data_IF_967042462394
#
_entry.id   IF_967042462394
#
_cell.length_a   1.000
_cell.length_b   1.000
_cell.length_c   1.000
_cell.angle_alpha   90.00
_cell.angle_beta   90.00
_cell.angle_gamma   90.00
#
_symmetry.space_group_name_H-M   'P 1'
#
loop_
_entity.id
_entity.type
_entity.pdbx_description
1 polymer ?
#
# COMPACT_ATOMS: atom_id res chain seq x y z
N UNK A 1 3.08 -16.05 -20.07
CA UNK A 1 4.17 -15.89 -19.16
C UNK A 1 4.55 -15.06 -18.36
N UNK A 2 4.25 -14.22 -18.66
CA UNK A 2 4.36 -12.40 -17.60
C UNK A 2 3.63 -12.55 -16.39
N UNK A 3 2.66 -12.78 -16.51
CA UNK A 3 1.85 -12.80 -15.16
C UNK A 3 2.66 -14.35 -13.71
N UNK A 4 2.50 -15.62 -14.63
CA UNK A 4 3.38 -16.83 -14.16
C UNK A 4 4.36 -16.23 -13.37
N UNK A 5 5.55 -15.35 -14.14
CA UNK A 5 6.56 -15.19 -13.56
C UNK A 5 6.64 -13.90 -12.73
N UNK A 6 5.96 -13.02 -12.97
CA UNK A 6 5.58 -12.25 -11.86
C UNK A 6 5.29 -12.79 -10.40
N UNK A 7 4.22 -13.96 -10.93
CA UNK A 7 3.45 -14.52 -9.57
C UNK A 7 4.56 -15.24 -8.77
N UNK A 8 5.66 -15.55 -9.62
CA UNK A 8 6.95 -16.04 -8.82
C UNK A 8 7.77 -15.44 -8.13
N UNK A 9 8.14 -14.26 -9.05
CA UNK A 9 8.52 -12.94 -8.48
C UNK A 9 8.33 -12.32 -7.05
N UNK A 10 7.06 -12.41 -6.93
CA UNK A 10 6.17 -11.86 -5.74
C UNK A 10 6.62 -12.48 -4.42
N UNK A 11 6.01 -13.78 -4.74
CA UNK A 11 6.25 -14.83 -3.38
C UNK A 11 7.88 -15.17 -2.76
N UNK A 12 8.89 -15.24 -4.20
CA UNK A 12 10.01 -14.67 -3.76
C UNK A 12 10.59 -13.65 -2.83
N UNK A 13 10.18 -12.42 -3.69
CA UNK A 13 10.20 -11.06 -2.89
C UNK A 13 9.50 -11.12 -0.93
N UNK A 14 8.58 -11.58 -1.29
CA UNK A 14 7.89 -11.90 0.21
C UNK A 14 8.17 -12.75 0.81
N UNK A 15 9.05 -13.93 0.54
CA UNK A 15 10.20 -14.69 1.51
C UNK A 15 11.11 -14.31 1.84
N UNK A 16 11.66 -13.29 0.82
CA UNK A 16 13.43 -12.78 1.63
C UNK A 16 12.78 -11.86 2.41
N UNK A 17 11.92 -10.91 2.83
CA UNK A 17 11.73 -10.08 3.31
C UNK A 17 11.36 -10.65 4.51
N UNK A 18 10.17 -12.27 4.70
CA UNK A 18 10.36 -12.71 6.07
C UNK A 18 11.64 -13.07 6.73
N UNK A 19 12.13 -14.00 5.84
CA UNK A 19 12.94 -14.26 6.46
C UNK A 19 14.53 -13.43 6.75
N UNK A 20 14.45 -12.16 6.26
CA UNK A 20 15.15 -11.07 7.37
C UNK A 20 14.60 -10.83 8.23
N UNK A 21 13.36 -11.04 8.35
CA UNK A 21 12.88 -10.20 9.65
C UNK A 21 12.19 -11.57 10.90
N UNK A 22 12.70 -12.64 10.34
CA UNK A 22 12.45 -14.39 11.12
C UNK A 22 14.12 -14.90 11.54
N UNK A 23 13.86 -15.39 10.52
CA UNK A 23 15.21 -16.48 10.42
C UNK A 23 16.27 -15.89 9.97
N UNK A 24 16.44 -15.00 9.17
CA UNK A 24 17.60 -14.24 8.68
C UNK A 24 18.67 -15.44 8.06
N UNK A 25 18.34 -16.78 7.42
CA UNK A 25 18.76 -17.83 7.21
C UNK A 25 19.90 -17.37 5.83
N UNK A 26 19.45 -16.47 4.79
CA UNK A 26 19.62 -15.90 3.54
C UNK A 26 20.83 -14.97 4.13
N UNK A 27 21.04 -14.24 5.58
CA UNK A 27 22.10 -13.58 5.86
C UNK A 27 23.23 -14.84 6.54
N UNK A 28 22.96 -15.32 7.26
CA UNK A 28 23.43 -16.63 7.82
C UNK A 28 24.30 -17.17 6.71
N UNK A 29 23.79 -17.70 5.82
CA UNK A 29 24.61 -18.33 4.28
C UNK A 29 25.09 -17.60 4.08
N UNK A 30 25.37 -16.00 3.80
CA UNK A 30 26.28 -15.24 3.05
C UNK A 30 25.94 -15.31 2.00
N UNK A 31 24.42 -15.66 1.44
CA UNK A 31 24.07 -15.12 0.33
C UNK A 31 23.63 -13.49 -0.42
N UNK A 32 23.46 -12.83 0.86
CA UNK A 32 23.23 -11.38 0.75
C UNK A 32 24.20 -10.92 2.33
N UNK A 33 25.19 -10.16 2.14
CA UNK A 33 25.96 -9.41 2.90
C UNK A 33 25.18 -8.68 4.20
N UNK A 34 25.19 -9.37 5.04
CA UNK A 34 23.77 -9.04 6.40
C UNK A 34 24.35 -7.38 6.64
N UNK A 35 25.47 -6.83 6.12
CA UNK A 35 25.48 -5.60 6.72
C UNK A 35 24.72 -4.89 5.62
N UNK A 36 24.85 -4.73 4.46
CA UNK A 36 23.85 -4.34 3.90
C UNK A 36 22.47 -4.26 3.56
N UNK A 37 22.09 -4.95 4.28
CA UNK A 37 20.25 -5.26 5.08
C UNK A 37 20.44 -4.33 6.34
N UNK A 38 21.25 -5.03 7.46
CA UNK A 38 21.01 -4.59 8.89
C UNK A 38 21.27 -3.09 8.97
N UNK A 39 22.08 -2.51 8.07
CA UNK A 39 22.53 -1.28 8.24
C UNK A 39 21.68 -0.08 7.44
N UNK A 40 21.06 -0.71 6.37
CA UNK A 40 19.97 -0.25 5.55
C UNK A 40 19.27 0.95 6.31
N UNK A 41 18.44 2.16 5.97
CA UNK A 41 17.99 2.83 6.64
C UNK A 41 16.37 2.35 6.56
N UNK A 42 16.24 1.67 5.77
CA UNK A 42 15.11 0.84 5.66
C UNK A 42 14.99 -0.10 6.49
N UNK A 43 15.80 -0.58 6.94
CA UNK A 43 15.51 -1.52 8.03
C UNK A 43 14.72 -1.78 9.40
N UNK A 44 13.47 -1.88 9.41
CA UNK A 44 12.88 -1.67 10.98
C UNK A 44 13.02 -2.15 11.74
N UNK A 45 13.72 -2.06 12.53
CA UNK A 45 14.22 -3.75 13.55
C UNK A 45 12.79 -3.69 14.60
N UNK A 46 12.40 -3.09 14.98
CA UNK A 46 10.53 -2.90 15.06
C UNK A 46 9.78 -3.98 15.18
N UNK A 47 10.19 -4.51 12.98
CA UNK A 47 9.71 -5.54 12.57
C UNK A 47 9.88 -7.23 12.78
N UNK A 48 11.48 -7.09 13.27
CA UNK A 48 11.78 -8.28 14.05
C UNK A 48 10.45 -9.26 14.67
N UNK A 49 10.30 -10.33 14.17
CA UNK A 49 9.82 -11.16 15.03
C UNK A 49 8.16 -11.04 14.08
N UNK A 50 7.94 -10.27 13.40
CA UNK A 50 6.04 -10.08 13.19
C UNK A 50 6.03 -11.10 12.07
N UNK A 51 4.57 -11.38 12.35
CA UNK A 51 4.11 -12.12 11.36
C UNK A 51 3.08 -11.85 10.79
N UNK A 52 2.95 -10.87 9.95
CA UNK A 52 1.71 -10.21 8.96
C UNK A 52 0.93 -11.23 8.44
N UNK A 53 -0.47 -10.86 8.19
CA UNK A 53 -1.45 -12.09 7.87
C UNK A 53 -1.54 -12.41 6.43
N UNK A 54 -1.67 -13.37 6.40
CA UNK A 54 -0.82 -14.48 5.15
C UNK A 54 0.00 -14.70 4.83
N UNK A 55 1.06 -14.54 5.82
CA UNK A 55 2.30 -13.88 5.08
C UNK A 55 2.81 -13.10 4.21
N UNK A 56 2.03 -12.54 3.99
CA UNK A 56 2.41 -10.72 2.74
C UNK A 56 2.87 -9.96 3.75
N UNK A 57 4.14 -9.62 3.34
CA UNK A 57 4.85 -8.22 3.43
C UNK A 57 4.63 -7.41 2.82
N UNK A 58 4.89 -7.38 1.22
CA UNK A 58 4.07 -6.49 0.08
C UNK A 58 3.05 -7.02 -0.45
N UNK A 59 1.45 -6.57 -0.05
CA UNK A 59 0.18 -7.24 -0.77
C UNK A 59 0.17 -6.34 -2.11
N UNK A 60 0.72 -5.47 -2.10
CA UNK A 60 0.40 -4.88 -3.75
C UNK A 60 2.17 -4.36 -4.03
N UNK A 61 2.38 -4.77 -5.36
CA UNK A 61 3.50 -4.42 -5.60
C UNK A 61 3.64 -3.43 -7.47
N UNK A 62 4.66 -3.22 -7.86
CA UNK A 62 3.83 -2.42 -8.93
C UNK A 62 5.74 -2.96 -9.67
N UNK A 63 5.74 -3.59 -10.63
CA UNK A 63 6.88 -4.05 -11.00
C UNK A 63 6.95 -3.48 -12.69
N UNK A 64 8.21 -2.96 -12.89
CA UNK A 64 8.49 -2.29 -14.20
C UNK A 64 9.33 -3.23 -14.75
N UNK A 65 8.48 -3.60 -16.23
CA UNK A 65 9.36 -4.23 -17.26
C UNK A 65 9.17 -3.68 -18.46
N UNK A 66 10.68 -3.91 -18.87
CA UNK A 66 11.09 -3.58 -20.44
C UNK A 66 11.37 -4.80 -21.15
N UNK A 67 10.53 -4.49 -22.53
CA UNK A 67 10.70 -5.61 -23.84
C UNK A 67 11.54 -5.54 -24.71
N UNK A 68 12.99 -6.11 -24.75
CA UNK A 68 13.83 -6.14 -25.90
C UNK A 68 13.44 -6.29 -27.55
N UNK A 69 14.23 -6.11 -28.23
CA UNK A 69 14.07 -6.70 -29.72
C UNK A 69 13.12 -7.69 -29.83
N UNK A 70 13.91 -8.83 -29.43
CA UNK A 70 13.79 -10.34 -29.69
C UNK A 70 12.04 -11.03 -28.61
N UNK A 71 11.52 -9.69 -28.34
CA UNK A 71 10.20 -9.98 -27.49
C UNK A 71 10.26 -10.52 -26.11
N UNK A 72 11.60 -10.48 -25.47
CA UNK A 72 11.30 -11.25 -24.10
C UNK A 72 11.46 -9.56 -23.17
N UNK A 73 10.92 -10.07 -22.14
CA UNK A 73 10.73 -9.51 -20.62
C UNK A 73 11.68 -9.11 -19.72
N UNK A 74 12.15 -8.39 -19.12
CA UNK A 74 12.73 -8.64 -18.30
C UNK A 74 12.27 -7.55 -17.26
N UNK A 75 12.59 -7.80 -16.06
CA UNK A 75 12.34 -6.60 -15.34
C UNK A 75 13.41 -5.69 -14.82
N UNK A 76 12.98 -4.66 -14.42
CA UNK A 76 13.72 -3.07 -14.16
C UNK A 76 14.01 -3.03 -12.36
N UNK A 77 12.95 -3.28 -12.05
CA UNK A 77 12.49 -3.03 -11.04
C UNK A 77 11.18 -3.57 -9.92
N UNK A 78 11.18 -3.73 -9.04
CA UNK A 78 9.88 -3.52 -8.11
C UNK A 78 9.75 -3.08 -7.45
N UNK A 79 8.39 -2.30 -7.06
CA UNK A 79 8.31 -1.15 -5.81
C UNK A 79 7.30 -2.10 -5.10
N UNK A 80 8.11 -2.50 -3.87
CA UNK A 80 7.46 -2.89 -2.78
C UNK A 80 6.77 -1.90 -2.07
N UNK A 81 6.94 -0.81 -1.98
CA UNK A 81 6.65 0.42 -1.05
C UNK A 81 5.50 1.86 -1.86
N UNK A 82 4.47 1.81 -1.56
CA UNK A 82 3.48 2.63 -1.77
C UNK A 82 3.37 2.62 -3.47
N UNK A 83 3.53 1.80 -4.33
CA UNK A 83 3.13 1.66 -5.85
C UNK A 83 2.20 2.60 -5.91
N UNK A 84 2.60 3.29 -7.39
CA UNK A 84 1.25 4.11 -7.78
C UNK A 84 1.48 4.14 -9.42
N UNK A 85 0.69 4.84 -10.13
CA UNK A 85 0.41 4.66 -11.61
C UNK A 85 -0.46 3.93 -12.12
N UNK A 86 -1.56 3.14 -11.39
CA UNK A 86 -3.10 2.19 -11.68
C UNK A 86 -3.87 2.95 -12.32
N UNK A 87 -4.13 3.89 -11.54
CA UNK A 87 -5.30 4.49 -11.91
C UNK A 87 -5.13 5.67 -13.14
N UNK A 88 -3.72 5.66 -13.63
CA UNK A 88 -3.18 6.27 -14.98
C UNK A 88 -3.26 5.22 -15.44
N UNK A 89 -3.47 3.80 -15.32
CA UNK A 89 -3.63 3.21 -16.78
C UNK A 89 -4.54 2.10 -16.83
N UNK A 90 -5.78 2.96 -15.93
CA UNK A 90 -7.19 2.34 -15.82
C UNK A 90 -7.85 3.47 -16.43
N UNK A 91 -7.74 4.63 -16.46
CA UNK A 91 -7.99 6.22 -17.41
C UNK A 91 -7.42 6.05 -18.66
N UNK A 92 -6.32 5.39 -18.91
CA UNK A 92 -5.84 4.84 -20.14
C UNK A 92 -6.48 3.97 -21.23
N UNK A 93 -6.86 3.57 -20.40
CA UNK A 93 -7.52 2.04 -21.05
C UNK A 93 -9.33 2.42 -21.26
N UNK A 94 -9.61 3.07 -20.38
CA UNK A 94 -11.08 3.59 -20.44
C UNK A 94 -10.93 4.62 -22.01
N UNK A 95 -10.01 6.10 -21.85
CA UNK A 95 -9.69 6.55 -23.23
C UNK A 95 -9.64 6.12 -24.33
N UNK A 96 -8.89 4.86 -24.56
CA UNK A 96 -8.37 3.63 -25.66
C UNK A 96 -9.46 3.63 -25.80
N UNK A 97 -10.33 2.99 -25.41
CA UNK A 97 -11.75 2.03 -25.55
C UNK A 97 -12.66 3.21 -26.43
N UNK A 98 -12.74 3.94 -25.94
CA UNK A 98 -13.43 5.37 -26.46
C UNK A 98 -13.16 6.44 -28.36
N UNK A 99 -11.49 6.42 -27.55
CA UNK A 99 -11.14 6.86 -28.97
C UNK A 99 -10.85 5.80 -30.06
N UNK A 100 -10.55 4.37 -29.99
CA UNK A 100 -9.99 3.79 -30.60
C UNK A 100 -10.81 2.33 -30.59
N UNK A 101 -11.95 2.20 -30.57
CA UNK A 101 -13.19 0.90 -30.44
C UNK A 101 -12.18 -0.59 -31.01
N UNK A 102 -12.11 -0.15 -32.28
CA UNK A 102 -11.62 -1.26 -33.50
C UNK A 102 -10.41 -2.27 -32.52
N UNK A 103 -9.35 -1.49 -31.86
CA UNK A 103 -8.61 -2.06 -31.57
C UNK A 103 -8.85 -3.43 -30.50
N UNK A 104 -10.12 -3.46 -29.68
CA UNK A 104 -11.00 -3.81 -29.10
C UNK A 104 -12.03 -5.27 -29.56
N UNK A 105 -12.08 -4.45 -30.66
CA UNK A 105 -12.87 -5.89 -31.59
C UNK A 105 -12.23 -6.82 -32.07
N UNK A 106 -11.33 -6.12 -32.74
CA UNK A 106 -9.72 -7.17 -33.52
C UNK A 106 -8.67 -7.91 -32.66
N UNK A 107 -8.89 -7.35 -31.06
CA UNK A 107 -7.87 -8.32 -30.50
C UNK A 107 -8.57 -8.66 -28.81
N UNK A 108 -8.27 -9.62 -28.53
CA UNK A 108 -8.79 -10.16 -27.53
C UNK A 108 -8.19 -9.30 -25.81
N UNK A 109 -8.04 -8.03 -25.71
CA UNK A 109 -7.63 -7.52 -24.61
C UNK A 109 -8.55 -7.79 -23.44
N UNK A 110 -7.29 -8.28 -22.01
CA UNK A 110 -8.23 -8.62 -21.10
C UNK A 110 -8.29 -7.12 -20.45
N UNK A 111 -9.73 -7.46 -19.77
CA UNK A 111 -10.14 -6.41 -19.08
C UNK A 111 -9.19 -6.12 -17.79
N UNK A 112 -9.30 -5.10 -17.15
CA UNK A 112 -8.65 -4.21 -16.22
C UNK A 112 -9.06 -3.42 -15.09
N UNK A 113 -10.56 -3.24 -15.26
CA UNK A 113 -11.73 -2.67 -14.52
C UNK A 113 -12.17 -3.34 -13.33
N UNK A 114 -11.64 -4.07 -13.42
CA UNK A 114 -11.80 -4.89 -11.28
C UNK A 114 -10.53 -4.89 -11.09
N UNK A 115 -9.35 -3.47 -10.97
CA UNK A 115 -8.58 -3.62 -10.39
C UNK A 115 -8.88 -3.15 -8.66
N UNK A 116 -9.97 -1.92 -8.99
CA UNK A 116 -10.29 -1.39 -7.67
C UNK A 116 -11.37 -2.31 -6.78
N UNK A 117 -11.86 -2.82 -6.83
CA UNK A 117 -12.67 -4.27 -6.56
C UNK A 117 -12.10 -5.33 -6.19
N UNK A 118 -10.70 -5.68 -6.44
CA UNK A 118 -9.77 -6.77 -6.56
C UNK A 118 -8.90 -6.16 -5.20
N UNK A 119 -8.93 -4.47 -5.10
CA UNK A 119 -7.95 -3.82 -4.13
C UNK A 119 -8.61 -3.72 -3.07
N UNK A 120 -10.23 -3.43 -2.75
CA UNK A 120 -10.97 -3.33 -1.56
C UNK A 120 -10.65 -4.71 -1.00
N UNK A 121 -11.18 -5.72 -1.64
CA UNK A 121 -11.22 -7.39 -1.43
C UNK A 121 -9.88 -7.83 -0.65
N UNK A 122 -8.54 -7.92 -1.47
CA UNK A 122 -7.29 -7.92 -0.32
C UNK A 122 -6.80 -6.56 0.82
N UNK A 123 -7.83 -5.45 0.65
CA UNK A 123 -7.73 -4.60 2.15
C UNK A 123 -8.68 -5.45 2.99
N UNK A 124 -9.78 -5.54 2.84
CA UNK A 124 -10.71 -6.14 3.25
C UNK A 124 -10.51 -7.37 4.01
N UNK A 125 -9.51 -8.27 3.44
CA UNK A 125 -9.06 -9.33 4.16
C UNK A 125 -7.93 -9.44 5.08
N UNK A 126 -7.53 -7.89 5.08
CA UNK A 126 -6.75 -7.61 6.46
C UNK A 126 -7.47 -7.33 7.49
N UNK A 127 -8.44 -7.14 7.44
CA UNK A 127 -9.64 -6.43 8.53
C UNK A 127 -9.45 -7.24 9.88
N UNK A 128 -8.92 -6.46 11.23
CA UNK A 128 -8.55 -7.53 12.53
C UNK A 128 -9.89 -7.79 12.76
N UNK A 129 -11.61 -7.48 12.29
CA UNK A 129 -12.63 -8.24 12.77
C UNK A 129 -13.35 -8.53 11.54
N UNK A 130 -13.87 -9.61 11.67
CA UNK A 130 -14.79 -9.98 11.03
C UNK A 130 -16.02 -9.27 11.24
N UNK A 131 -16.24 -8.85 9.48
CA UNK A 131 -17.51 -7.49 9.58
C UNK A 131 -17.93 -7.40 7.60
N UNK A 132 -19.07 -7.86 8.01
CA UNK A 132 -19.73 -8.11 6.15
C UNK A 132 -18.57 -6.85 5.03
N UNK A 133 -18.65 -5.16 5.69
CA UNK A 133 -17.93 -4.39 5.27
C UNK A 133 -16.85 -3.91 5.99
N UNK A 134 -15.98 -3.72 6.25
CA UNK A 134 -14.73 -3.08 7.22
C UNK A 134 -14.86 -1.90 6.92
N UNK A 135 -14.54 -0.87 7.62
CA UNK A 135 -14.58 1.04 7.58
C UNK A 135 -12.79 1.03 7.15
N UNK A 136 -12.78 0.58 5.52
CA UNK A 136 -11.43 1.07 4.91
C UNK A 136 -11.10 3.02 4.84
N UNK A 137 -9.84 3.17 4.71
CA UNK A 137 -10.02 4.78 4.28
C UNK A 137 -9.05 4.79 3.60
N UNK A 138 -8.67 5.28 2.60
CA UNK A 138 -7.01 5.84 1.94
C UNK A 138 -6.81 7.14 2.45
N UNK A 139 -5.78 6.84 3.22
CA UNK A 139 -4.53 8.28 3.99
C UNK A 139 -3.95 8.64 2.95
N UNK A 140 -4.33 9.92 2.70
CA UNK A 140 -3.68 10.78 1.35
C UNK A 140 -2.59 11.71 2.60
N UNK A 141 -1.63 12.49 1.89
CA UNK A 141 -0.99 13.78 2.36
C UNK A 141 -1.57 14.92 1.93
N UNK A 142 -2.48 14.78 0.93
CA UNK A 142 -3.40 16.09 0.61
C UNK A 142 -3.07 16.28 -0.78
N UNK A 143 -3.69 17.09 -1.33
CA UNK A 143 -3.84 17.61 -2.52
C UNK A 143 -1.96 18.07 -3.38
N UNK A 144 -1.93 18.43 -2.25
CA UNK A 144 -0.09 19.04 -2.73
C UNK A 144 1.18 17.50 -3.21
N UNK A 145 0.22 16.33 -2.95
CA UNK A 145 1.02 15.34 -3.47
C UNK A 145 0.56 15.24 -4.81
N UNK A 146 1.76 15.00 -6.02
CA UNK A 146 1.42 14.57 -6.71
C UNK A 146 0.91 13.35 -7.50
N UNK A 147 0.73 12.25 -6.24
CA UNK A 147 -0.21 11.30 -6.97
C UNK A 147 -1.33 11.25 -5.91
N UNK A 148 -2.35 12.40 -5.88
CA UNK A 148 -3.29 12.36 -4.89
C UNK A 148 -4.37 12.27 -6.28
N UNK A 149 -4.34 12.71 -7.36
CA UNK A 149 -5.40 12.34 -8.06
C UNK A 149 -5.44 10.57 -8.31
N UNK A 150 -4.57 9.55 -7.94
CA UNK A 150 -4.43 8.02 -7.89
C UNK A 150 -5.53 8.07 -6.77
N UNK A 151 -5.16 8.42 -5.32
CA UNK A 151 -5.61 8.32 -4.50
C UNK A 151 -7.18 8.66 -4.20
N UNK A 152 -7.58 9.81 -4.64
CA UNK A 152 -9.01 10.09 -4.68
C UNK A 152 -9.64 9.43 -5.77
N UNK A 153 -9.01 9.28 -6.91
CA UNK A 153 -9.34 7.76 -8.21
C UNK A 153 -9.78 6.39 -7.59
N UNK A 154 -8.71 6.02 -6.44
CA UNK A 154 -8.70 4.39 -6.04
C UNK A 154 -9.98 4.85 -4.86
N UNK A 155 -9.97 5.39 -3.81
CA UNK A 155 -10.84 5.85 -3.01
C UNK A 155 -12.26 5.81 -3.26
N UNK A 156 -12.41 6.44 -4.63
CA UNK A 156 -14.00 6.78 -5.54
C UNK A 156 -14.16 5.06 -5.74
N UNK A 157 -13.19 4.55 -6.64
CA UNK A 157 -13.85 3.29 -7.44
C UNK A 157 -13.93 1.96 -6.37
N UNK A 158 -12.98 1.94 -5.39
CA UNK A 158 -13.10 1.56 -4.15
C UNK A 158 -14.60 2.01 -3.00
N UNK A 159 -15.06 2.75 -3.21
CA UNK A 159 -16.42 3.52 -2.45
C UNK A 159 -15.94 3.55 -0.85
N UNK A 160 -14.99 3.72 -0.62
CA UNK A 160 -14.26 4.32 0.60
C UNK A 160 -13.68 5.55 0.79
N UNK A 161 -13.66 5.66 1.98
CA UNK A 161 -13.28 7.36 2.21
C UNK A 161 -11.63 7.66 1.93
N UNK A 162 -11.58 9.07 1.46
CA UNK A 162 -10.74 9.58 1.16
C UNK A 162 -10.05 10.64 2.52
N UNK A 163 -8.92 9.94 3.22
CA UNK A 163 -8.72 10.92 4.61
C UNK A 163 -7.34 11.54 4.74
N UNK A 164 -7.34 12.85 5.34
CA UNK A 164 -5.66 13.11 5.73
C UNK A 164 -5.47 12.95 6.75
N UNK A 165 -5.01 13.22 7.68
CA UNK A 165 -4.10 12.93 8.95
C UNK A 165 -5.21 13.76 10.22
N UNK A 166 -5.57 14.71 9.54
CA UNK A 166 -6.39 16.01 10.51
C UNK A 166 -8.10 15.06 10.49
N UNK A 167 -8.19 14.24 9.44
CA UNK A 167 -9.50 13.34 9.99
C UNK A 167 -9.38 12.33 10.87
N UNK A 168 -8.28 11.85 11.02
CA UNK A 168 -8.14 10.72 11.82
C UNK A 168 -7.94 10.93 13.14
N UNK A 169 -8.71 9.99 14.34
CA UNK A 169 -8.22 10.24 15.79
C UNK A 169 -7.93 8.88 16.17
N UNK A 170 -7.23 9.23 17.47
CA UNK A 170 -6.85 7.77 17.77
C UNK A 170 -7.84 7.83 19.14
N UNK A 171 -8.35 6.75 19.59
CA UNK A 171 -9.37 6.71 20.95
C UNK A 171 -8.66 6.21 22.13
N UNK A 172 -9.52 6.17 22.96
CA UNK A 172 -8.87 6.48 24.32
C UNK A 172 -8.58 4.59 25.12
N UNK A 173 -9.33 3.54 24.04
CA UNK A 173 -9.01 2.63 23.78
C UNK A 173 -7.99 1.73 22.81
N UNK A 174 -7.17 3.25 21.97
CA UNK A 174 -5.96 2.82 21.49
C UNK A 174 -6.49 2.47 19.48
N UNK A 175 -7.46 2.84 19.62
CA UNK A 175 -8.28 2.47 18.06
C UNK A 175 -8.37 3.56 16.92
N UNK A 176 -7.99 3.87 15.99
CA UNK A 176 -8.41 4.76 15.05
C UNK A 176 -9.61 5.07 14.86
N UNK A 177 -9.75 5.76 14.37
CA UNK A 177 -11.25 6.80 13.91
C UNK A 177 -11.31 7.63 13.02
N UNK A 178 -12.24 7.41 12.58
CA UNK A 178 -12.66 8.91 11.47
C UNK A 178 -13.56 9.60 11.82
N UNK A 179 -13.40 10.64 11.59
CA UNK A 179 -14.06 11.85 12.09
C UNK A 179 -15.33 11.88 10.83
N UNK A 180 -16.78 12.16 11.19
CA UNK A 180 -18.03 12.29 10.66
C UNK A 180 -18.60 12.82 10.80
N UNK A 181 -19.53 13.62 10.08
CA UNK A 181 -20.56 14.70 10.17
C UNK A 181 -21.30 13.86 11.77
N UNK A 182 -21.78 12.47 11.68
CA UNK A 182 -22.03 11.71 12.55
C UNK A 182 -21.78 11.31 13.93
N UNK A 183 -20.06 11.59 14.10
CA UNK A 183 -19.44 11.31 14.94
C UNK A 183 -18.25 10.40 14.32
N UNK A 184 -17.24 10.13 15.29
CA UNK A 184 -15.99 9.28 15.11
C UNK A 184 -16.65 8.03 14.91
N UNK A 185 -16.17 7.18 13.65
CA UNK A 185 -16.30 6.02 13.43
C UNK A 185 -14.84 5.73 13.23
N UNK A 186 -14.61 3.82 14.37
CA UNK A 186 -13.52 3.51 14.20
C UNK A 186 -12.85 2.61 12.56
N UNK A 187 -12.21 3.15 11.98
CA UNK A 187 -11.29 2.08 10.68
C UNK A 187 -10.80 1.18 11.18
N UNK A 188 -10.98 0.15 10.37
CA UNK A 188 -10.82 -1.14 10.64
C UNK A 188 -8.95 -1.21 9.70
N UNK A 189 -8.85 -0.96 8.58
CA UNK A 189 -7.99 -0.82 7.92
C UNK A 189 -7.65 0.76 7.14
N UNK A 190 -6.31 0.87 7.17
CA UNK A 190 -5.56 2.23 6.61
C UNK A 190 -5.01 1.67 5.33
N UNK A 191 -5.21 2.27 4.18
CA UNK A 191 -4.50 2.31 2.85
C UNK A 191 -3.98 3.34 2.68
N UNK A 192 -2.80 3.20 3.52
CA UNK A 192 -1.79 4.16 3.27
C UNK A 192 -0.90 4.61 2.05
N UNK A 193 -1.03 5.91 1.83
CA UNK A 193 -0.42 6.62 0.33
C UNK A 193 0.94 8.11 0.75
N UNK A 194 1.34 7.83 2.17
CA UNK A 194 2.26 8.51 2.74
C UNK A 194 3.19 7.82 3.44
N UNK A 195 4.29 8.13 3.47
CA UNK A 195 5.58 7.62 3.82
C UNK A 195 5.47 7.39 5.48
N UNK A 196 6.08 5.83 5.84
CA UNK A 196 5.44 5.49 7.61
C UNK A 196 6.47 7.05 8.31
N UNK A 197 7.42 7.94 8.33
CA UNK A 197 7.96 8.69 8.85
C UNK A 197 6.85 9.72 9.14
N UNK A 198 6.22 10.09 7.88
CA UNK A 198 5.00 10.49 9.06
C UNK A 198 3.85 10.23 9.49
N UNK A 199 4.19 8.89 9.98
CA UNK A 199 2.87 8.40 10.49
C UNK A 199 3.00 8.45 12.17
N UNK A 200 4.03 8.72 12.92
CA UNK A 200 4.04 8.38 14.17
C UNK A 200 4.82 9.42 14.14
N UNK A 201 5.06 10.69 15.24
CA UNK A 201 6.34 11.48 15.67
C UNK A 201 6.64 11.43 16.84
N UNK A 202 6.41 10.38 17.60
CA UNK A 202 6.95 9.20 18.67
C UNK A 202 7.62 8.50 18.28
N UNK A 203 7.74 7.92 17.06
CA UNK A 203 8.51 6.44 16.59
C UNK A 203 9.52 7.65 15.37
N UNK A 204 9.42 7.99 15.02
CA UNK A 204 9.92 9.02 13.18
C UNK A 204 10.03 10.32 13.65
N UNK A 205 9.81 11.69 12.82
CA UNK A 205 9.52 12.29 12.62
C UNK A 205 8.54 13.25 13.81
N UNK A 206 9.64 13.50 14.57
CA UNK A 206 9.11 14.91 15.28
C UNK A 206 7.96 15.74 15.18
N UNK A 207 8.44 16.51 13.78
CA UNK A 207 7.68 17.78 13.11
C UNK A 207 6.75 17.22 12.32
N UNK A 208 6.17 15.98 12.42
CA UNK A 208 5.55 15.43 11.24
C UNK A 208 3.73 15.99 11.47
N UNK A 209 3.22 16.77 10.37
CA UNK A 209 2.27 17.28 10.56
C UNK A 209 1.10 16.31 10.18
N UNK A 210 1.36 15.55 9.58
CA UNK A 210 0.56 14.19 9.29
C UNK A 210 0.36 13.09 9.74
N UNK A 211 0.97 13.04 11.17
CA UNK A 211 0.38 12.45 12.13
C UNK A 211 -0.52 11.99 13.04
N UNK A 212 -0.89 10.85 13.01
CA UNK A 212 -2.67 10.40 13.41
C UNK A 212 -2.71 10.50 15.30
N UNK A 213 -1.45 10.89 16.09
CA UNK A 213 -1.20 11.32 16.90
C UNK A 213 -1.28 12.90 17.59
N UNK A 214 -0.86 13.36 16.91
CA UNK A 214 -1.07 15.06 17.55
C UNK A 214 -2.26 15.49 17.65
N UNK A 215 -3.32 14.47 17.53
CA UNK A 215 -4.98 15.40 17.60
C UNK A 215 -5.53 14.64 19.11
N UNK A 216 -5.04 13.64 19.46
CA UNK A 216 -5.69 13.00 20.65
C UNK A 216 -5.02 12.53 21.40
N UNK A 217 -3.43 12.55 21.93
CA UNK A 217 -3.05 12.43 23.24
C UNK A 217 -3.51 12.89 24.57
N UNK A 218 -4.48 12.23 25.28
CA UNK A 218 -4.78 12.54 26.51
C UNK A 218 -4.01 13.00 27.31
N UNK A 219 -2.45 12.87 27.16
CA UNK A 219 -1.36 13.75 28.37
C UNK A 219 -0.95 15.48 27.77
N UNK A 220 -1.87 15.85 26.52
CA UNK A 220 -2.07 17.20 26.50
C UNK A 220 -2.70 18.16 26.84
N UNK A 221 -3.54 17.28 28.03
CA UNK A 221 -4.41 18.22 29.04
C UNK A 221 -4.34 18.52 30.26
N UNK A 222 -2.62 18.25 30.38
CA UNK A 222 -2.49 18.82 31.71
C UNK A 222 -0.69 19.60 31.87
N UNK A 223 -0.50 20.50 30.87
CA UNK A 223 0.64 21.43 30.60
C UNK A 223 -0.54 22.86 30.52
#
# INVERSE_FOLDING_TARGET
>A
NVSRGLAQRLRALNRFIDDIYNRQKILAEDVVPAELVLTSPNFRAECVGMKPAQSAWANICGTDLVRDSAGHFFVLEDNLRVPSGVSYMIENREVTKRVLPELFYDHSILPVDDYPSRLFEMLASLAPRERKRPNIVVLTPGIYNSAYFEHAYLAREMGVELVEGGDLIVSEDNYVQMNTVDGPVRVDVIYRRINEEYLDPEVFEKDSLLSLIHISSPRDKHR
#
